data_IF_119092042043
#
_entry.id   IF_119092042043
#
_cell.length_a   1.000
_cell.length_b   1.000
_cell.length_c   1.000
_cell.angle_alpha   90.00
_cell.angle_beta   90.00
_cell.angle_gamma   90.00
#
_symmetry.space_group_name_H-M   'P 1'
#
loop_
_entity.id
_entity.type
_entity.pdbx_description
1 polymer ?
#
# COMPACT_ATOMS: atom_id res chain seq x y z
N UNK A 1 -22.06 6.67 -0.67
CA UNK A 1 -21.52 6.89 -2.26
C UNK A 1 -19.73 6.63 -1.12
N UNK A 2 -19.38 5.44 -1.10
CA UNK A 2 -17.75 4.73 -0.93
C UNK A 2 -17.30 5.48 -2.47
N UNK A 3 -16.33 6.57 -1.94
CA UNK A 3 -15.60 6.70 -3.69
C UNK A 3 -14.61 5.95 -3.89
N UNK A 4 -14.70 4.80 -4.38
CA UNK A 4 -13.62 3.86 -5.22
C UNK A 4 -12.97 4.68 -6.15
N UNK A 5 -12.36 5.33 -5.49
CA UNK A 5 -11.13 6.43 -5.97
C UNK A 5 -10.32 5.37 -7.01
N UNK A 6 -9.64 5.32 -8.11
CA UNK A 6 -8.59 4.15 -8.29
C UNK A 6 -7.25 4.63 -7.90
N UNK A 7 -7.04 4.77 -6.89
CA UNK A 7 -5.86 5.79 -6.45
C UNK A 7 -4.63 4.82 -6.03
N UNK A 8 -5.27 3.34 -6.24
CA UNK A 8 -3.86 2.01 -6.16
C UNK A 8 -4.40 1.13 -5.66
N UNK A 9 -3.76 -0.20 -7.03
CA UNK A 9 -4.35 -1.59 -6.85
C UNK A 9 -3.06 -2.25 -6.19
N UNK A 10 -3.41 -2.71 -5.02
CA UNK A 10 -3.15 -3.71 -4.33
C UNK A 10 -2.50 -5.50 -5.01
N UNK A 11 -1.67 -6.08 -5.39
CA UNK A 11 -2.03 -7.35 -5.81
C UNK A 11 -2.06 -8.22 -4.69
N UNK A 12 -2.29 -9.58 -4.99
CA UNK A 12 -2.86 -10.51 -4.00
C UNK A 12 -1.34 -10.29 -2.78
N UNK A 13 -0.08 -10.75 -3.25
CA UNK A 13 1.22 -10.62 -2.85
C UNK A 13 1.21 -9.47 -2.38
N UNK A 14 1.12 -8.47 -2.42
CA UNK A 14 0.94 -7.44 -1.12
C UNK A 14 0.14 -7.66 -0.04
N UNK A 15 -0.99 -8.10 -0.09
CA UNK A 15 -1.87 -8.65 0.90
C UNK A 15 -1.69 -9.54 1.97
N UNK A 16 -0.84 -10.68 1.09
CA UNK A 16 -0.50 -11.74 1.99
C UNK A 16 0.88 -11.27 2.71
N UNK A 17 1.53 -10.35 1.82
CA UNK A 17 2.82 -10.04 3.06
C UNK A 17 2.47 -8.84 4.48
N UNK A 18 1.22 -8.01 3.99
CA UNK A 18 0.35 -7.42 5.44
C UNK A 18 0.10 -8.32 6.47
N UNK A 19 -0.78 -9.08 5.66
CA UNK A 19 -1.91 -10.40 6.72
C UNK A 19 -0.39 -10.77 7.52
N UNK A 20 0.89 -11.56 6.98
CA UNK A 20 2.04 -12.10 7.56
C UNK A 20 2.56 -11.30 8.58
N UNK A 21 3.12 -10.25 8.09
CA UNK A 21 3.43 -9.09 9.13
C UNK A 21 2.67 -9.25 9.97
N UNK A 22 1.53 -8.68 9.93
CA UNK A 22 0.26 -8.24 11.30
C UNK A 22 0.07 -9.80 11.74
N UNK A 23 0.39 -11.24 11.41
CA UNK A 23 0.35 -12.01 12.02
C UNK A 23 1.43 -12.24 13.07
N UNK A 24 2.51 -11.42 12.61
CA UNK A 24 3.54 -12.04 13.39
C UNK A 24 3.54 -10.68 14.78
N UNK A 25 2.87 -9.45 14.60
CA UNK A 25 2.78 -8.93 15.34
C UNK A 25 1.22 -8.70 15.78
N UNK A 26 0.91 -8.90 16.72
CA UNK A 26 -0.35 -8.88 17.79
C UNK A 26 -0.81 -7.49 17.79
N UNK A 27 -1.23 -7.22 16.59
CA UNK A 27 -2.19 -5.75 16.26
C UNK A 27 -3.11 -5.31 16.25
N UNK A 28 -3.81 -4.64 16.64
CA UNK A 28 -5.44 -4.69 16.57
C UNK A 28 -6.06 -5.21 14.90
N UNK A 29 -7.26 -5.47 14.62
CA UNK A 29 -7.82 -5.48 13.81
C UNK A 29 -8.34 -4.45 12.96
N UNK A 30 -7.97 -3.32 13.17
CA UNK A 30 -8.14 -1.70 12.79
C UNK A 30 -6.98 -1.31 11.84
N UNK A 31 -5.68 -2.11 12.13
CA UNK A 31 -3.94 -1.49 12.45
C UNK A 31 -3.97 -2.22 10.57
N UNK A 32 -3.37 -1.38 9.97
CA UNK A 32 -3.22 -1.10 8.67
C UNK A 32 -1.29 -0.57 7.74
N UNK A 33 -1.12 -0.70 6.92
CA UNK A 33 0.41 -0.46 6.55
C UNK A 33 -0.11 1.24 6.17
N UNK A 34 0.51 1.83 6.20
CA UNK A 34 0.65 3.11 5.89
C UNK A 34 1.58 3.35 4.90
N UNK A 35 1.68 4.15 3.69
CA UNK A 35 2.01 4.69 2.33
C UNK A 35 2.79 5.94 2.57
N UNK A 36 3.67 6.67 2.47
CA UNK A 36 4.54 7.98 2.91
C UNK A 36 5.10 7.90 2.13
N UNK A 37 5.87 9.30 1.38
CA UNK A 37 7.50 9.54 0.78
C UNK A 37 8.28 9.70 1.90
N UNK A 38 8.98 8.75 1.70
CA UNK A 38 10.64 8.82 1.92
C UNK A 38 10.73 9.68 2.13
N UNK A 39 11.60 10.46 3.67
CA UNK A 39 11.71 11.23 3.51
C UNK A 39 12.93 11.96 3.60
N UNK A 40 13.93 11.01 3.65
CA UNK A 40 15.51 10.60 3.09
C UNK A 40 15.84 10.76 1.58
N UNK A 41 14.71 10.49 1.17
CA UNK A 41 14.85 9.84 -0.58
C UNK A 41 13.64 10.48 -1.48
N UNK A 42 14.15 11.56 -2.43
CA UNK A 42 13.13 12.33 -3.15
C UNK A 42 12.57 11.02 -4.17
N UNK A 43 11.20 11.26 -3.71
CA UNK A 43 10.87 9.86 -4.92
C UNK A 43 10.52 8.87 -4.33
N UNK A 44 11.42 8.53 -3.53
CA UNK A 44 11.34 6.88 -2.63
C UNK A 44 9.55 7.16 -1.85
N UNK A 45 8.98 6.00 -1.44
CA UNK A 45 8.28 5.68 -0.54
C UNK A 45 8.24 4.57 0.54
N UNK A 46 7.74 4.90 1.75
CA UNK A 46 8.26 4.27 2.90
C UNK A 46 6.79 3.76 3.20
N UNK A 47 7.07 2.27 3.55
CA UNK A 47 5.64 1.60 4.21
C UNK A 47 5.42 1.48 5.76
N UNK A 48 5.45 1.59 6.33
CA UNK A 48 5.41 1.73 7.82
C UNK A 48 3.66 1.15 8.56
N UNK A 49 3.63 -0.14 9.43
CA UNK A 49 2.94 -0.37 10.20
C UNK A 49 2.33 0.91 11.02
N UNK A 50 0.81 1.22 10.63
CA UNK A 50 0.17 1.90 11.62
C UNK A 50 -1.00 1.46 12.04
N UNK A 51 -1.20 1.89 13.61
CA UNK A 51 -2.51 1.16 14.30
C UNK A 51 -3.69 2.32 13.47
N UNK A 52 -3.35 3.21 13.36
CA UNK A 52 -4.62 4.26 12.28
C UNK A 52 -4.34 4.42 11.35
N UNK A 53 -5.06 5.18 10.50
CA UNK A 53 -4.95 6.51 9.66
C UNK A 53 -4.63 7.83 10.00
N UNK A 54 -4.05 8.28 9.57
CA UNK A 54 -3.60 9.84 10.04
C UNK A 54 -4.43 10.57 8.87
N UNK A 55 -4.75 11.94 9.66
CA UNK A 55 -5.64 13.03 9.23
C UNK A 55 -5.18 13.73 7.47
N UNK A 56 -5.91 13.22 6.34
CA UNK A 56 -5.62 12.86 5.37
C UNK A 56 -5.25 11.92 4.09
N UNK A 57 -5.12 10.59 4.96
CA UNK A 57 -4.70 9.75 4.35
C UNK A 57 -5.73 8.89 4.09
N UNK A 58 -5.87 8.49 2.44
CA UNK A 58 -6.75 7.76 2.20
C UNK A 58 -6.61 6.19 2.63
N UNK A 59 -8.06 5.66 3.31
CA UNK A 59 -8.27 4.05 3.44
C UNK A 59 -8.44 3.43 2.10
N UNK A 60 -7.26 2.92 1.80
CA UNK A 60 -7.99 1.36 1.39
C UNK A 60 -8.27 -0.18 2.21
N UNK A 61 -9.07 -0.17 1.80
CA UNK A 61 -9.73 -1.83 2.33
C UNK A 61 -10.13 -2.47 1.27
N UNK A 62 -9.06 -3.44 1.15
CA UNK A 62 -8.95 -4.84 0.59
C UNK A 62 -9.29 -6.17 1.01
N UNK A 63 -10.23 -6.60 0.89
CA UNK A 63 -9.92 -7.87 1.68
C UNK A 63 -10.66 -7.89 2.83
N UNK A 64 -9.26 -8.07 3.86
CA UNK A 64 -9.45 -8.51 5.24
C UNK A 64 -7.88 -7.33 5.23
N UNK A 65 -6.95 -6.44 4.25
CA UNK A 65 -5.96 -5.73 5.38
C UNK A 65 -6.49 -3.98 4.78
N UNK A 66 -5.95 -3.38 5.57
CA UNK A 66 -6.56 -1.72 5.53
C UNK A 66 -4.98 -1.13 4.84
N UNK A 67 -4.64 -0.01 3.64
CA UNK A 67 -3.14 0.26 3.86
C UNK A 67 -3.68 1.99 3.60
N UNK A 68 -3.33 2.52 4.47
CA UNK A 68 -3.57 4.15 4.52
C UNK A 68 -2.50 4.73 3.58
N UNK A 69 -2.97 5.33 2.30
CA UNK A 69 -1.82 6.07 1.61
C UNK A 69 -2.05 7.77 1.86
N UNK A 70 -0.75 8.49 2.09
CA UNK A 70 -0.75 9.56 2.54
C UNK A 70 -1.10 10.41 1.40
N UNK A 71 -1.43 11.74 1.64
CA UNK A 71 -2.23 12.65 0.33
C UNK A 71 -1.30 12.87 -0.64
N UNK A 72 -0.49 13.69 -0.01
CA UNK A 72 0.37 13.83 -1.20
C UNK A 72 0.87 12.89 -1.79
N UNK A 73 1.01 11.35 -1.50
CA UNK A 73 1.47 10.52 -2.48
C UNK A 73 0.07 9.86 -3.31
N UNK A 74 -0.68 10.28 -3.20
CA UNK A 74 -2.34 9.89 -3.70
C UNK A 74 -1.61 10.18 -5.22
N UNK A 75 -1.29 11.35 -5.90
CA UNK A 75 -1.57 11.61 -7.62
C UNK A 75 -0.56 10.89 -8.08
N UNK A 76 0.86 10.11 -7.51
CA UNK A 76 1.75 9.72 -7.68
C UNK A 76 1.25 7.89 -7.72
N UNK A 77 0.34 7.84 -6.99
CA UNK A 77 -0.15 6.29 -7.01
C UNK A 77 -0.93 5.77 -7.63
N UNK A 78 -1.69 6.53 -7.81
CA UNK A 78 -3.10 6.52 -9.08
C UNK A 78 -3.21 5.33 -10.49
N UNK A 79 -1.66 5.39 -10.89
CA UNK A 79 -1.83 4.39 -12.17
C UNK A 79 -0.41 3.45 -11.73
N UNK A 80 -0.77 3.52 -10.32
CA UNK A 80 0.69 2.47 -10.22
C UNK A 80 -0.29 1.11 -9.27
N UNK A 81 0.52 0.01 -9.02
CA UNK A 81 0.27 -1.25 -7.94
C UNK A 81 0.95 -1.47 -7.41
N UNK A 82 0.79 -1.53 -5.84
CA UNK A 82 1.19 -2.42 -4.92
C UNK A 82 1.67 -3.52 -4.84
N UNK A 83 2.96 -4.05 -5.30
CA UNK A 83 3.10 -5.45 -5.15
C UNK A 83 3.95 -5.35 -3.63
N UNK A 84 4.20 -6.67 -3.32
CA UNK A 84 5.06 -7.18 -1.90
C UNK A 84 5.70 -8.02 -2.70
N UNK A 85 7.43 -7.97 -2.58
CA UNK A 85 8.11 -9.00 -2.48
C UNK A 85 8.28 -9.85 -1.42
N UNK A 86 8.35 -11.13 -0.77
CA UNK A 86 8.82 -11.57 0.01
C UNK A 86 10.50 -11.30 0.64
N UNK A 87 10.69 -10.53 1.65
CA UNK A 87 11.50 -9.94 1.86
C UNK A 87 12.47 -10.63 2.92
N UNK A 88 13.25 -10.16 3.66
CA UNK A 88 13.28 -10.77 4.99
C UNK A 88 12.01 -11.11 6.08
N UNK A 89 12.77 -12.15 6.18
CA UNK A 89 11.39 -12.97 7.96
C UNK A 89 11.14 -11.60 8.64
N UNK A 90 10.04 -11.71 8.56
CA UNK A 90 9.25 -10.41 9.28
C UNK A 90 9.59 -8.66 8.92
N UNK A 91 9.87 -8.55 7.59
CA UNK A 91 10.42 -7.12 6.75
C UNK A 91 10.05 -7.19 5.32
N UNK A 92 8.84 -7.84 4.53
CA UNK A 92 8.83 -7.49 3.03
C UNK A 92 8.86 -6.60 2.58
N UNK A 93 9.42 -6.79 1.59
CA UNK A 93 9.59 -5.43 0.45
C UNK A 93 8.81 -5.29 -0.14
N UNK A 94 7.77 -4.12 -0.45
CA UNK A 94 7.11 -3.63 -0.80
C UNK A 94 7.23 -2.86 -2.04
N UNK A 95 6.78 -2.79 -3.42
CA UNK A 95 7.07 -2.35 -4.39
C UNK A 95 6.48 -1.38 -5.20
N UNK A 96 6.39 -0.71 -6.25
CA UNK A 96 5.48 0.13 -6.76
C UNK A 96 5.63 -0.25 -7.92
N UNK A 97 4.98 -0.97 -8.52
CA UNK A 97 4.79 -1.41 -10.21
C UNK A 97 4.14 -0.60 -11.01
N UNK A 98 4.39 0.19 -11.90
CA UNK A 98 3.49 0.38 -13.29
C UNK A 98 2.77 -0.33 -13.90
N UNK A 99 1.38 0.19 -13.67
CA UNK A 99 0.39 -0.80 -14.08
C UNK A 99 0.66 -0.61 -16.04
N UNK A 100 1.26 -1.51 -16.22
CA UNK A 100 0.83 -1.49 -18.08
C UNK A 100 -0.19 -1.92 -18.46
N UNK A 101 -0.82 -1.11 -18.64
CA UNK A 101 -1.74 -0.79 -19.40
C UNK A 101 -1.49 -1.60 -21.06
N UNK A 102 -1.85 -2.79 -21.29
CA UNK A 102 -1.59 -3.40 -22.80
C UNK A 102 -1.63 -2.33 -23.30
N UNK A 103 -0.89 -2.10 -24.20
CA UNK A 103 -0.76 -1.10 -25.86
C UNK A 103 -2.06 -1.68 -26.57
N UNK A 104 -2.89 -0.56 -26.14
CA UNK A 104 -3.98 -0.67 -27.46
C UNK A 104 -3.43 -1.46 -28.81
N UNK A 105 -3.70 -2.37 -29.30
CA UNK A 105 -2.99 -2.63 -30.93
C UNK A 105 -3.37 -1.84 -31.64
N UNK A 106 -2.77 -1.29 -33.09
CA UNK A 106 -3.31 -0.53 -33.65
C UNK A 106 -4.96 -0.96 -34.79
#
# INVERSE_FOLDING_TARGET
MVKELAVLTLTHNAVVAIRDVMAGVDVPADAGLRISAKADEAGALELALASQPQAGDQIIETEDVRVFVAEDTVALLDDKSLDAQPGTPGQPTFRLDRRTSPRPAP
#
